data_IF_537383344933
#
_entry.id   IF_537383344933
#
_cell.length_a   1.000
_cell.length_b   1.000
_cell.length_c   1.000
_cell.angle_alpha   90.00
_cell.angle_beta   90.00
_cell.angle_gamma   90.00
#
_symmetry.space_group_name_H-M   'P 1'
#
loop_
_entity.id
_entity.type
_entity.pdbx_description
1 polymer ?
#
# COMPACT_ATOMS: atom_id res chain seq x y z
N UNK A 1 9.79 16.52 25.70
CA UNK A 1 8.73 15.79 25.39
C UNK A 1 8.08 15.99 24.04
N UNK A 2 7.37 17.35 23.57
CA UNK A 2 6.83 18.00 22.94
C UNK A 2 7.91 18.17 21.05
N UNK A 3 9.05 18.22 21.56
CA UNK A 3 10.07 18.74 20.39
C UNK A 3 10.62 17.57 19.64
N UNK A 4 9.86 16.11 20.09
CA UNK A 4 10.46 15.14 19.37
C UNK A 4 9.48 14.76 18.08
N UNK A 5 7.94 15.06 18.33
CA UNK A 5 7.24 14.73 17.98
C UNK A 5 6.85 15.37 16.64
N UNK A 6 7.58 16.83 16.70
CA UNK A 6 7.43 18.06 14.91
C UNK A 6 8.45 17.14 14.19
N UNK A 7 9.50 16.71 14.52
CA UNK A 7 11.00 16.19 14.08
C UNK A 7 10.75 14.75 13.17
N UNK A 8 9.38 13.98 13.99
CA UNK A 8 9.46 12.72 13.53
C UNK A 8 8.20 13.01 12.03
N UNK A 9 7.14 13.73 12.10
CA UNK A 9 6.47 14.39 11.41
C UNK A 9 6.81 14.76 9.99
N UNK A 10 8.14 15.46 10.04
CA UNK A 10 8.94 16.46 8.99
C UNK A 10 9.53 15.44 8.49
N UNK A 11 10.33 14.68 9.36
CA UNK A 11 10.90 13.53 8.49
C UNK A 11 10.18 13.01 7.74
N UNK A 12 8.82 12.11 8.04
CA UNK A 12 7.97 11.05 7.36
C UNK A 12 7.62 12.07 6.02
N UNK A 13 7.03 13.43 6.07
CA UNK A 13 6.50 14.22 5.10
C UNK A 13 7.94 14.28 3.59
N UNK A 14 9.18 14.48 4.55
CA UNK A 14 10.49 14.69 3.52
C UNK A 14 10.74 13.23 3.01
N UNK A 15 10.35 12.08 3.71
CA UNK A 15 10.30 10.59 2.89
C UNK A 15 9.21 10.77 1.74
N UNK A 16 8.40 11.02 2.13
CA UNK A 16 7.08 11.15 1.21
C UNK A 16 7.37 11.53 0.19
N UNK A 17 7.82 12.60 0.26
CA UNK A 17 8.08 13.89 -0.52
C UNK A 17 9.01 12.97 -1.73
N UNK A 18 10.56 12.28 -1.18
CA UNK A 18 11.56 11.73 -1.87
C UNK A 18 11.05 10.42 -2.88
N UNK A 19 10.27 9.81 -1.96
CA UNK A 19 9.57 8.80 -2.78
C UNK A 19 8.23 9.28 -4.04
N UNK A 20 7.41 10.54 -3.53
CA UNK A 20 7.07 11.18 -4.35
C UNK A 20 7.27 11.14 -5.80
N UNK A 21 8.42 12.06 -5.89
CA UNK A 21 9.78 12.43 -6.52
C UNK A 21 10.26 11.34 -7.05
N UNK A 22 10.77 10.28 -6.43
CA UNK A 22 11.68 9.31 -7.47
C UNK A 22 10.16 8.58 -8.45
N UNK A 23 8.83 8.65 -7.78
CA UNK A 23 7.76 7.50 -8.80
C UNK A 23 7.52 8.69 -9.49
N UNK A 24 7.31 10.17 -9.63
CA UNK A 24 6.85 11.00 -10.23
C UNK A 24 7.95 10.93 -11.77
N UNK A 25 9.18 11.17 -11.20
CA UNK A 25 10.51 10.90 -12.19
C UNK A 25 10.20 9.55 -12.90
N UNK A 26 10.21 8.25 -12.49
CA UNK A 26 9.75 7.31 -13.07
C UNK A 26 8.55 7.19 -13.87
N UNK A 27 7.63 7.79 -13.55
CA UNK A 27 6.27 7.47 -14.44
C UNK A 27 6.56 8.15 -15.72
N UNK A 28 7.09 9.73 -15.54
CA UNK A 28 7.32 10.08 -16.77
C UNK A 28 8.59 9.93 -17.59
N UNK A 29 9.32 9.05 -17.37
CA UNK A 29 10.11 8.67 -17.94
C UNK A 29 9.30 7.10 -18.65
N UNK A 30 8.45 6.29 -18.41
CA UNK A 30 7.80 5.65 -18.61
C UNK A 30 7.15 6.36 -19.96
N UNK A 31 6.60 7.30 -19.49
CA UNK A 31 5.47 7.93 -20.56
C UNK A 31 6.05 8.37 -21.55
N UNK A 32 7.69 8.81 -21.76
CA UNK A 32 8.52 9.49 -22.50
C UNK A 32 9.00 8.09 -23.35
N UNK A 33 9.77 7.39 -22.90
CA UNK A 33 10.75 6.43 -23.54
C UNK A 33 9.13 5.10 -24.21
N UNK A 34 8.36 4.76 -23.28
CA UNK A 34 7.47 3.78 -24.10
C UNK A 34 6.48 4.42 -24.79
N UNK A 35 6.34 5.53 -25.04
CA UNK A 35 5.02 6.32 -25.85
C UNK A 35 3.93 5.66 -25.01
N UNK A 36 3.44 5.62 -23.86
CA UNK A 36 2.63 5.25 -22.62
C UNK A 36 1.58 6.18 -22.75
N UNK A 37 0.57 5.44 -23.32
CA UNK A 37 -0.96 6.46 -23.03
C UNK A 37 -0.76 7.17 -21.97
N UNK A 38 -1.55 8.66 -21.85
CA UNK A 38 -1.99 9.52 -21.06
C UNK A 38 -2.64 8.90 -19.68
N UNK A 39 -3.56 8.38 -20.28
CA UNK A 39 -4.59 7.53 -19.15
C UNK A 39 -3.72 7.02 -17.90
N UNK A 40 -2.34 6.46 -18.38
CA UNK A 40 -1.31 5.64 -17.06
C UNK A 40 -0.72 6.71 -16.18
N UNK A 41 -1.04 7.91 -16.22
CA UNK A 41 -0.76 9.15 -15.74
C UNK A 41 -1.88 8.95 -14.29
N UNK A 42 -2.53 8.44 -14.24
CA UNK A 42 -3.92 8.23 -13.35
C UNK A 42 -3.30 7.75 -12.19
N UNK A 43 -2.26 6.72 -12.67
CA UNK A 43 -1.76 5.68 -11.49
C UNK A 43 -0.64 6.33 -10.70
N UNK A 44 0.14 7.38 -10.60
CA UNK A 44 1.02 7.97 -9.73
C UNK A 44 0.15 9.21 -8.97
N UNK A 45 -1.02 9.62 -9.88
CA UNK A 45 -2.02 10.58 -9.14
C UNK A 45 -2.42 10.05 -8.08
N UNK A 46 -3.03 8.93 -8.36
CA UNK A 46 -3.94 7.81 -7.11
C UNK A 46 -2.82 8.04 -6.28
N UNK A 47 -1.50 7.24 -6.18
CA UNK A 47 -0.91 7.01 -5.53
C UNK A 47 -0.44 7.73 -4.52
N UNK A 48 -0.03 9.16 -4.82
CA UNK A 48 -0.06 10.66 -4.22
C UNK A 48 -0.71 10.64 -3.40
N UNK A 49 -2.20 10.75 -4.28
CA UNK A 49 -3.74 10.48 -3.42
C UNK A 49 -3.70 9.73 -1.89
N UNK A 50 -3.63 8.25 -2.34
CA UNK A 50 -3.18 7.39 -1.38
C UNK A 50 -2.64 7.69 -0.06
N UNK A 51 -0.94 8.14 -0.66
CA UNK A 51 -0.16 8.72 0.27
C UNK A 51 -0.51 9.60 1.42
N UNK A 52 -1.09 10.63 0.81
CA UNK A 52 -1.35 12.08 1.22
C UNK A 52 -2.95 11.61 2.43
N UNK A 53 -3.90 10.74 1.94
CA UNK A 53 -4.55 10.06 3.08
C UNK A 53 -4.25 9.73 3.86
N UNK A 54 -3.56 8.26 3.71
CA UNK A 54 -2.77 7.63 4.38
C UNK A 54 -2.17 8.35 5.59
N UNK A 55 -1.16 9.03 5.32
CA UNK A 55 -0.36 10.06 6.24
C UNK A 55 -1.53 11.12 7.33
N UNK A 56 -2.11 11.46 6.43
CA UNK A 56 -3.22 12.48 7.18
C UNK A 56 -4.20 11.76 8.21
N UNK A 57 -4.53 10.57 8.06
CA UNK A 57 -5.15 9.48 8.96
C UNK A 57 -4.48 8.85 9.55
N UNK A 58 -3.06 8.26 9.46
CA UNK A 58 -2.03 7.94 10.35
C UNK A 58 -1.64 9.44 11.29
N UNK A 59 -1.64 10.26 10.91
CA UNK A 59 -1.49 11.46 11.87
C UNK A 59 -2.56 11.70 13.01
N UNK A 60 -3.73 12.02 12.48
CA UNK A 60 -4.82 11.99 13.11
C UNK A 60 -4.99 10.87 14.38
N UNK A 61 -5.29 9.31 14.22
CA UNK A 61 -4.94 7.87 14.55
C UNK A 61 -4.27 7.65 15.38
N UNK A 62 -2.86 7.80 15.42
CA UNK A 62 -1.47 7.17 15.51
C UNK A 62 -0.48 8.27 16.07
N UNK A 63 -0.78 9.06 16.90
CA UNK A 63 -0.04 10.02 17.04
C UNK A 63 1.23 10.14 17.57
N UNK A 64 1.55 8.63 18.22
CA UNK A 64 3.10 8.17 18.43
C UNK A 64 3.44 7.01 17.51
N UNK A 65 2.76 6.86 16.60
CA UNK A 65 3.90 6.02 15.24
C UNK A 65 5.13 6.19 14.84
N UNK A 66 5.83 5.02 14.73
CA UNK A 66 6.90 5.01 13.52
C UNK A 66 6.93 6.00 12.66
N UNK A 67 7.59 7.49 12.17
CA UNK A 67 7.26 7.77 10.96
C UNK A 67 7.84 7.14 9.86
N UNK A 68 9.05 6.55 9.90
CA UNK A 68 9.90 5.46 8.26
C UNK A 68 8.99 4.62 8.06
N UNK A 69 7.95 3.85 9.04
CA UNK A 69 7.42 2.86 8.11
C UNK A 69 6.93 3.19 7.02
N UNK A 70 5.96 3.99 7.27
CA UNK A 70 4.66 4.46 6.19
C UNK A 70 5.36 4.89 4.65
N UNK A 71 6.43 5.59 5.14
CA UNK A 71 6.93 6.57 3.63
C UNK A 71 7.55 4.99 2.87
N UNK A 72 8.42 4.03 4.08
CA UNK A 72 9.01 3.26 3.07
C UNK A 72 7.86 2.49 2.67
N UNK A 73 6.78 1.75 2.89
CA UNK A 73 5.89 0.89 2.45
C UNK A 73 5.01 1.95 1.32
N UNK A 74 5.12 3.34 1.42
CA UNK A 74 4.21 3.82 -0.26
C UNK A 74 5.02 3.34 -1.12
N UNK A 75 6.79 4.09 -0.42
CA UNK A 75 7.72 3.88 -1.86
C UNK A 75 7.75 2.77 -2.20
N UNK A 76 7.36 1.01 -1.63
CA UNK A 76 7.52 -0.05 -2.03
C UNK A 76 6.68 -0.33 -3.24
N UNK A 77 5.11 0.09 -2.45
CA UNK A 77 4.08 -0.07 -3.43
C UNK A 77 3.67 0.36 -4.56
N UNK A 78 4.61 2.29 -4.61
CA UNK A 78 4.95 3.09 -5.80
C UNK A 78 5.76 2.33 -6.40
N UNK A 79 6.99 2.09 -6.16
CA UNK A 79 7.53 0.74 -7.19
C UNK A 79 7.58 0.08 -7.49
N UNK A 80 6.95 -0.78 -7.05
CA UNK A 80 5.74 -2.25 -7.55
C UNK A 80 5.07 -1.61 -8.42
N UNK A 81 3.97 -0.65 -8.33
CA UNK A 81 3.55 0.38 -9.28
C UNK A 81 4.14 0.03 -10.84
N UNK A 82 5.08 0.95 -10.64
CA UNK A 82 5.98 1.41 -11.80
C UNK A 82 6.55 -0.12 -12.16
N UNK A 83 7.02 -1.02 -11.61
CA UNK A 83 7.37 -2.41 -12.44
C UNK A 83 6.14 -3.07 -12.61
N UNK A 84 5.12 -3.05 -12.34
CA UNK A 84 3.79 -3.66 -12.86
C UNK A 84 3.86 -3.32 -14.30
N UNK A 85 3.45 -1.30 -14.46
CA UNK A 85 3.29 -0.95 -15.16
C UNK A 85 4.27 -1.29 -16.36
N UNK A 86 5.86 -1.43 -15.97
CA UNK A 86 6.81 -1.47 -17.11
C UNK A 86 6.94 -2.81 -17.83
N UNK A 87 6.18 -4.00 -16.93
CA UNK A 87 6.27 -5.36 -17.46
C UNK A 87 4.70 -6.22 -18.06
N UNK A 88 4.17 -5.41 -17.11
CA UNK A 88 2.50 -6.16 -17.43
C UNK A 88 1.40 -4.82 -17.34
N UNK A 89 1.74 -4.13 -18.08
CA UNK A 89 0.63 -2.55 -18.52
C UNK A 89 -1.28 -3.01 -18.36
N UNK A 90 -1.32 -3.69 -18.74
CA UNK A 90 -3.01 -4.16 -18.48
C UNK A 90 -3.69 -4.41 -16.99
N UNK A 91 -2.55 -4.60 -16.12
CA UNK A 91 -2.40 -5.37 -15.04
C UNK A 91 -2.42 -4.33 -13.75
N UNK A 92 -2.04 -3.00 -14.13
CA UNK A 92 -1.38 -1.93 -13.47
C UNK A 92 -2.44 -1.12 -12.83
N UNK A 93 -3.44 -0.44 -13.85
CA UNK A 93 -4.84 -0.52 -13.42
C UNK A 93 -5.52 -0.89 -12.85
N UNK A 94 -5.64 -2.47 -12.32
CA UNK A 94 -6.20 -3.49 -11.50
C UNK A 94 -5.32 -2.81 -10.13
N UNK A 95 -3.90 -2.93 -10.56
CA UNK A 95 -3.34 -2.83 -8.97
C UNK A 95 -3.43 -1.74 -8.04
N UNK A 96 -3.57 -0.97 -9.29
CA UNK A 96 -3.98 0.74 -8.48
C UNK A 96 -5.37 0.61 -7.86
N UNK A 97 -6.30 -0.10 -8.08
CA UNK A 97 -7.51 -0.12 -7.42
C UNK A 97 -7.27 -1.19 -6.41
N UNK A 98 -6.87 -1.62 -6.11
CA UNK A 98 -6.14 -2.93 -5.13
C UNK A 98 -5.37 -1.57 -4.21
N UNK A 99 -4.69 -0.62 -4.67
CA UNK A 99 -3.94 -0.05 -3.89
C UNK A 99 -5.22 0.97 -3.10
N UNK A 100 -6.22 1.54 -3.80
CA UNK A 100 -7.03 2.28 -3.23
C UNK A 100 -7.82 1.57 -2.06
N UNK A 101 -8.49 0.01 -2.17
CA UNK A 101 -9.12 -0.58 -1.56
C UNK A 101 -8.18 -1.11 -0.30
N UNK A 102 -6.77 -1.23 -0.20
CA UNK A 102 -6.22 -1.57 0.43
C UNK A 102 -5.77 -0.21 1.60
N UNK A 103 -6.00 0.88 0.85
CA UNK A 103 -5.58 2.06 1.55
C UNK A 103 -6.75 2.48 2.50
N UNK A 104 -7.79 2.09 2.27
CA UNK A 104 -9.62 2.31 2.52
C UNK A 104 -9.33 1.41 4.07
N UNK A 105 -9.41 0.11 3.51
CA UNK A 105 -9.18 -0.93 5.08
C UNK A 105 -8.17 -0.77 5.69
N UNK A 106 -6.72 -0.05 5.05
CA UNK A 106 -5.63 0.60 6.46
C UNK A 106 -6.17 1.22 7.06
N UNK A 107 -7.30 2.14 6.70
CA UNK A 107 -7.94 3.43 7.27
C UNK A 107 -8.71 2.90 8.23
N UNK A 108 -9.18 2.18 8.06
CA UNK A 108 -10.72 1.02 8.61
C UNK A 108 -10.16 0.57 9.68
N UNK A 109 -8.65 -0.14 9.59
CA UNK A 109 -8.05 -0.92 10.84
C UNK A 109 -7.74 0.37 11.61
N UNK A 110 -6.71 1.15 11.49
CA UNK A 110 -7.00 2.19 12.18
C UNK A 110 -7.68 2.68 13.11
N UNK A 111 -8.66 2.78 12.81
CA UNK A 111 -10.15 3.33 13.95
C UNK A 111 -10.36 1.90 14.96
N UNK A 112 -10.05 1.01 14.84
CA UNK A 112 -10.52 0.01 15.39
C UNK A 112 -9.01 -0.82 16.03
N UNK A 113 -8.36 0.36 15.93
CA UNK A 113 -6.97 -0.16 16.75
C UNK A 113 -7.03 -0.40 18.36
N UNK A 114 -7.85 -0.14 19.27
CA UNK A 114 -8.40 -0.02 20.61
C UNK A 114 -8.95 -1.34 20.76
N UNK A 115 -9.46 -2.19 19.87
CA UNK A 115 -10.29 -3.76 19.73
C UNK A 115 -9.00 -4.58 19.65
N UNK A 116 -7.80 -4.03 18.59
CA UNK A 116 -6.59 -5.05 18.28
C UNK A 116 -5.83 -5.78 19.43
N UNK A 117 -5.56 -5.01 20.76
CA UNK A 117 -5.24 -5.52 22.19
C UNK A 117 -5.97 -6.82 22.64
N UNK A 118 -7.22 -7.51 22.14
CA UNK A 118 -8.28 -7.89 22.75
C UNK A 118 -7.94 -9.06 21.53
N UNK A 119 -7.20 -8.92 20.46
CA UNK A 119 -6.85 -9.71 19.80
C UNK A 119 -5.82 -11.07 20.38
N UNK A 120 -4.99 -10.21 21.05
CA UNK A 120 -4.15 -11.24 21.25
C UNK A 120 -4.46 -12.97 22.26
N UNK A 121 -5.97 -12.69 22.21
CA UNK A 121 -6.61 -14.12 23.16
C UNK A 121 -7.13 -14.54 21.98
N UNK A 122 -7.57 -14.86 20.71
CA UNK A 122 -7.35 -15.08 19.61
C UNK A 122 -6.78 -15.31 17.89
N UNK A 123 -5.41 -15.58 18.62
CA UNK A 123 -4.35 -16.18 18.16
C UNK A 123 -5.05 -17.75 17.08
N UNK A 124 -5.62 -18.55 17.72
CA UNK A 124 -5.45 -19.65 17.15
C UNK A 124 -7.26 -19.61 16.35
N UNK A 125 -7.83 -18.20 16.26
CA UNK A 125 -8.77 -18.63 15.69
C UNK A 125 -8.27 -17.92 13.42
N UNK A 126 -6.91 -17.08 13.80
CA UNK A 126 -6.56 -16.87 12.55
C UNK A 126 -5.57 -18.15 12.57
N UNK A 127 -4.97 -18.44 12.92
CA UNK A 127 -4.45 -19.98 12.50
C UNK A 127 -5.51 -21.06 11.96
N UNK A 128 -6.25 -21.35 12.67
CA UNK A 128 -7.15 -22.66 11.74
C UNK A 128 -7.82 -21.59 10.47
N UNK A 129 -8.56 -20.98 10.92
CA UNK A 129 -8.93 -19.72 9.35
C UNK A 129 -7.95 -19.88 7.84
N UNK A 130 -7.00 -19.87 8.51
CA UNK A 130 -5.59 -19.77 7.44
C UNK A 130 -5.49 -21.08 6.80
N UNK A 131 -5.31 -22.07 8.22
CA UNK A 131 -5.29 -23.47 7.76
C UNK A 131 -6.71 -24.04 7.17
N UNK A 132 -7.85 -23.70 7.12
CA UNK A 132 -8.97 -24.16 6.64
C UNK A 132 -9.40 -23.76 5.25
N UNK A 133 -8.58 -22.05 5.16
CA UNK A 133 -7.98 -21.54 3.76
C UNK A 133 -7.30 -22.18 2.73
N UNK A 134 -6.29 -22.51 3.59
CA UNK A 134 -4.82 -23.41 2.49
C UNK A 134 -5.95 -24.44 1.98
N UNK A 135 -6.20 -25.57 3.37
CA UNK A 135 -6.99 -26.83 2.81
C UNK A 135 -8.01 -26.42 1.77
N UNK A 136 -9.21 -25.57 1.77
CA UNK A 136 -9.81 -25.25 0.80
C UNK A 136 -9.55 -24.63 -0.37
N UNK A 137 -8.46 -24.27 -0.80
CA UNK A 137 -7.75 -24.20 -2.16
C UNK A 137 -7.15 -24.98 -2.28
N UNK A 138 -7.10 -26.47 -1.96
CA UNK A 138 -6.31 -27.72 -2.71
C UNK A 138 -7.50 -28.65 -2.97
N UNK A 139 -9.09 -27.78 -2.51
CA UNK A 139 -10.02 -28.80 -3.17
C UNK A 139 -10.77 -28.09 -3.52
N UNK A 140 -11.04 -26.90 -3.77
CA UNK A 140 -11.64 -25.82 -4.55
C UNK A 140 -10.86 -24.88 -5.82
N UNK A 141 -9.78 -25.04 -5.70
CA UNK A 141 -8.97 -23.96 -6.55
C UNK A 141 -8.63 -24.84 -7.89
N UNK A 142 -9.05 -23.59 -8.72
CA UNK A 142 -8.48 -23.84 -10.11
C UNK A 142 -6.79 -24.26 -10.46
N UNK A 143 -6.34 -24.92 -10.99
CA UNK A 143 -5.00 -24.65 -11.03
C UNK A 143 -4.70 -24.09 -12.56
N UNK A 144 -4.16 -22.78 -12.00
CA UNK A 144 -4.14 -21.95 -13.36
C UNK A 144 -2.84 -22.28 -14.06
N UNK A 145 -2.21 -23.25 -14.02
CA UNK A 145 -1.29 -23.57 -15.12
C UNK A 145 -1.67 -24.57 -15.78
N UNK A 146 -2.93 -25.14 -15.70
CA UNK A 146 -3.83 -26.09 -16.86
C UNK A 146 -3.44 -27.29 -17.05
N UNK A 147 -2.71 -28.20 -16.21
CA UNK A 147 -2.63 -29.25 -15.54
C UNK A 147 -3.66 -29.82 -14.58
N UNK A 148 -4.51 -30.26 -15.26
CA UNK A 148 -5.24 -31.57 -14.75
C UNK A 148 -4.71 -32.90 -14.76
#
# INVERSE_FOLDING_TARGET
MRTEDFNSTYIERLLLFIAGAFITLHYALLLYLFERSWQHIFIPIIWIFCAFIGHWSLNYQLPKRDPYLYPIMMLLIGWGLVTIDRVAPLFAQRQTIWLILGTCLAIALFKHKKQIYQLEHYYYHGFIITILLLGATLFIGVNPSGFG
#
